data_IF_915280222913
#
_entry.id   IF_915280222913
#
_cell.length_a   1.000
_cell.length_b   1.000
_cell.length_c   1.000
_cell.angle_alpha   90.00
_cell.angle_beta   90.00
_cell.angle_gamma   90.00
#
_symmetry.space_group_name_H-M   'P 1'
#
loop_
_entity.id
_entity.type
_entity.pdbx_description
1 polymer ?
#
# COMPACT_ATOMS: atom_id res chain seq x y z
N UNK A 1 15.99 -7.10 -10.99
CA UNK A 1 16.38 -8.27 -11.34
C UNK A 1 16.35 -8.48 -10.50
N UNK A 2 17.96 -8.41 -9.67
CA UNK A 2 17.63 -9.17 -8.49
C UNK A 2 17.05 -9.79 -7.72
N UNK A 3 16.02 -8.78 -6.98
CA UNK A 3 15.07 -9.01 -6.18
C UNK A 3 14.14 -10.32 -6.92
N UNK A 4 13.43 -10.10 -8.11
CA UNK A 4 13.05 -11.44 -8.74
C UNK A 4 13.80 -12.32 -8.48
N UNK A 5 15.65 -12.73 -8.42
CA UNK A 5 15.57 -14.21 -8.12
C UNK A 5 15.68 -14.20 -6.89
N UNK A 6 15.45 -13.39 -6.42
CA UNK A 6 15.59 -13.81 -4.78
C UNK A 6 14.23 -14.33 -4.54
N UNK A 7 13.20 -13.30 -4.65
CA UNK A 7 11.77 -13.86 -4.91
C UNK A 7 11.44 -15.25 -5.12
N UNK A 8 11.90 -16.15 -5.99
CA UNK A 8 11.99 -17.17 -6.56
C UNK A 8 12.63 -18.32 -5.84
N UNK A 9 14.15 -17.96 -5.33
CA UNK A 9 14.87 -18.59 -4.49
C UNK A 9 14.43 -18.71 -2.85
N UNK A 10 13.95 -17.52 -2.62
CA UNK A 10 13.89 -17.78 -0.84
C UNK A 10 12.13 -17.43 -0.90
N UNK A 11 11.72 -16.07 -0.84
CA UNK A 11 10.53 -16.16 -0.80
C UNK A 11 9.83 -14.68 -1.48
N UNK A 12 8.32 -14.21 -1.60
CA UNK A 12 8.35 -13.12 -2.13
C UNK A 12 8.61 -12.05 -1.36
N UNK A 13 8.32 -12.00 0.20
CA UNK A 13 8.94 -11.44 1.21
C UNK A 13 10.38 -10.91 1.04
N UNK A 14 11.35 -11.66 1.01
CA UNK A 14 12.71 -11.60 1.01
C UNK A 14 12.84 -10.83 -0.46
N UNK A 15 12.33 -10.99 -1.26
CA UNK A 15 12.52 -10.40 -2.69
C UNK A 15 12.15 -9.19 -2.49
N UNK A 16 11.40 -8.46 -1.81
CA UNK A 16 10.77 -6.66 -1.56
C UNK A 16 11.11 -6.42 -0.36
N UNK A 17 12.25 -7.15 0.91
CA UNK A 17 13.09 -6.52 1.53
C UNK A 17 14.26 -6.14 1.36
N UNK A 18 15.19 -7.10 0.18
CA UNK A 18 15.92 -7.18 -0.26
C UNK A 18 15.99 -5.97 -1.33
N UNK A 19 15.03 -5.90 -1.92
CA UNK A 19 14.40 -4.74 -2.64
C UNK A 19 14.73 -3.23 -1.90
N UNK A 20 14.44 -3.29 -0.60
CA UNK A 20 14.20 -2.23 -0.27
C UNK A 20 15.05 -1.82 0.77
N UNK A 21 16.11 -2.85 1.34
CA UNK A 21 17.72 -2.38 1.73
C UNK A 21 17.96 -2.06 0.70
N UNK A 22 18.29 -2.16 -1.04
CA UNK A 22 19.10 -2.04 -1.90
C UNK A 22 18.55 -0.60 -2.24
N UNK A 23 17.32 0.05 -1.95
CA UNK A 23 17.14 1.33 -2.33
C UNK A 23 17.38 2.06 -1.36
N UNK A 24 17.53 1.76 -0.06
CA UNK A 24 18.32 2.61 0.90
C UNK A 24 19.61 2.64 0.76
N UNK A 25 19.70 1.78 0.58
CA UNK A 25 21.99 2.22 0.11
C UNK A 25 21.84 3.01 -0.94
N UNK A 26 21.20 2.72 -2.37
CA UNK A 26 21.24 4.22 -3.20
C UNK A 26 20.83 5.11 -2.94
N UNK A 27 20.02 5.23 -2.11
CA UNK A 27 19.22 6.75 -1.36
C UNK A 27 20.52 7.55 -0.72
N UNK A 28 20.90 6.44 0.08
CA UNK A 28 22.33 6.97 1.14
C UNK A 28 23.84 7.62 -0.28
N UNK A 29 23.73 6.34 -0.75
CA UNK A 29 24.91 7.06 -2.18
C UNK A 29 24.57 8.06 -2.87
N UNK A 30 23.76 8.38 -3.23
CA UNK A 30 23.24 9.71 -4.13
C UNK A 30 23.11 10.88 -3.25
N UNK A 31 23.14 10.76 -1.65
CA UNK A 31 22.83 11.63 -1.12
C UNK A 31 23.86 13.31 -1.23
N UNK A 32 24.93 12.04 -1.26
CA UNK A 32 26.54 13.05 -1.37
C UNK A 32 26.60 14.12 -2.67
N UNK A 33 25.99 13.40 -3.92
CA UNK A 33 25.98 13.94 -5.14
C UNK A 33 24.85 15.36 -5.11
N UNK A 34 23.89 15.18 -3.99
CA UNK A 34 23.52 16.57 -4.18
C UNK A 34 23.47 17.76 -3.70
N UNK A 35 24.84 17.80 -3.58
CA UNK A 35 26.01 19.11 -3.35
C UNK A 35 26.80 19.33 -3.61
N UNK A 36 27.53 18.84 -4.53
CA UNK A 36 28.71 19.25 -5.31
C UNK A 36 28.64 18.86 -6.75
N UNK A 37 27.83 18.89 -7.48
CA UNK A 37 27.69 18.47 -8.81
C UNK A 37 26.48 19.24 -9.80
N UNK A 38 26.42 20.27 -9.58
CA UNK A 38 25.48 21.61 -10.64
C UNK A 38 26.11 21.33 -11.92
N UNK A 39 26.16 20.17 -12.37
CA UNK A 39 26.46 19.90 -13.81
C UNK A 39 25.12 19.87 -14.75
N UNK A 40 24.56 20.56 -14.88
CA UNK A 40 23.29 21.09 -15.81
C UNK A 40 23.81 20.19 -17.17
N UNK A 41 23.45 19.44 -16.98
CA UNK A 41 22.98 17.95 -18.29
C UNK A 41 22.25 19.10 -19.34
N UNK A 42 22.59 20.24 -20.33
CA UNK A 42 22.10 20.81 -21.08
C UNK A 42 21.74 19.88 -22.00
N UNK A 43 20.31 19.33 -22.42
CA UNK A 43 20.13 18.91 -23.82
C UNK A 43 19.59 19.74 -24.07
N UNK A 44 19.91 19.94 -26.07
CA UNK A 44 19.32 20.93 -26.73
C UNK A 44 18.12 19.82 -27.46
N UNK A 45 16.67 20.91 -27.13
CA UNK A 45 15.97 19.98 -27.98
C UNK A 45 15.37 20.87 -29.25
N UNK A 46 15.65 20.54 -30.42
CA UNK A 46 15.83 20.43 -31.77
C UNK A 46 14.14 20.50 -32.17
N UNK A 47 13.16 19.85 -31.93
CA UNK A 47 11.95 19.93 -31.87
C UNK A 47 11.16 21.14 -32.87
N UNK A 48 11.65 22.22 -31.71
CA UNK A 48 11.00 24.05 -32.02
C UNK A 48 11.53 23.97 -33.64
N UNK A 49 13.05 23.65 -33.69
CA UNK A 49 13.72 24.89 -34.95
C UNK A 49 13.63 23.47 -36.65
N UNK A 50 13.19 22.27 -35.83
CA UNK A 50 12.49 21.25 -36.96
C UNK A 50 11.33 22.02 -37.63
N UNK A 51 10.38 21.76 -36.41
CA UNK A 51 8.97 22.89 -37.38
C UNK A 51 8.68 24.16 -37.92
N UNK A 52 9.70 25.19 -37.33
CA UNK A 52 10.14 26.22 -38.32
C UNK A 52 10.52 25.78 -39.78
N UNK A 53 11.87 25.15 -39.34
CA UNK A 53 12.37 25.00 -40.97
C UNK A 53 11.68 24.28 -41.82
N UNK A 54 10.62 23.06 -41.13
CA UNK A 54 9.42 22.19 -42.15
C UNK A 54 8.54 23.24 -42.32
N UNK A 55 8.14 24.48 -41.90
CA UNK A 55 7.08 25.63 -41.92
C UNK A 55 7.90 26.30 -43.18
N UNK A 56 9.20 26.42 -43.08
CA UNK A 56 9.76 27.24 -44.18
C UNK A 56 9.84 26.66 -45.64
N UNK A 57 10.43 25.30 -45.32
CA UNK A 57 10.78 24.36 -46.31
C UNK A 57 9.57 24.31 -47.38
N UNK A 58 8.08 24.70 -46.81
CA UNK A 58 6.39 24.51 -47.18
C UNK A 58 6.23 25.83 -47.74
N UNK A 59 7.12 26.75 -47.80
CA UNK A 59 6.77 27.85 -48.20
C UNK A 59 5.37 28.58 -47.05
N UNK A 60 5.45 28.17 -45.90
CA UNK A 60 4.34 28.79 -44.87
C UNK A 60 5.13 30.01 -44.69
N UNK A 61 6.36 30.30 -44.64
CA UNK A 61 7.34 30.89 -44.01
C UNK A 61 8.31 31.59 -45.01
N UNK A 62 8.31 33.04 -45.00
CA UNK A 62 9.18 33.73 -45.86
C UNK A 62 10.60 33.96 -45.34
N UNK A 63 11.91 32.74 -46.49
CA UNK A 63 13.30 32.87 -46.12
C UNK A 63 14.00 34.50 -45.98
N UNK A 64 13.28 35.14 -46.70
CA UNK A 64 13.85 36.69 -46.56
C UNK A 64 13.83 37.27 -44.86
N UNK A 65 12.91 36.69 -44.17
CA UNK A 65 12.70 36.73 -42.40
C UNK A 65 13.71 36.08 -41.84
N UNK A 66 14.55 35.44 -42.30
CA UNK A 66 15.54 35.08 -41.99
C UNK A 66 17.09 35.82 -41.89
N UNK A 67 17.04 36.98 -42.83
CA UNK A 67 18.17 37.46 -42.75
C UNK A 67 18.29 38.71 -42.06
N UNK A 68 16.76 39.25 -41.38
CA UNK A 68 16.85 40.19 -40.60
C UNK A 68 17.39 39.65 -39.01
N UNK A 69 17.91 40.47 -38.31
CA UNK A 69 19.11 40.11 -37.13
C UNK A 69 18.18 39.40 -35.71
N UNK A 70 16.94 39.19 -36.15
CA UNK A 70 16.15 38.72 -35.22
C UNK A 70 15.71 37.59 -35.24
N UNK A 71 16.15 37.10 -36.50
CA UNK A 71 16.10 35.26 -36.87
C UNK A 71 16.61 34.20 -35.71
N UNK A 72 17.68 34.74 -35.68
CA UNK A 72 19.03 33.49 -34.95
C UNK A 72 18.39 33.34 -32.99
N UNK A 73 17.66 34.23 -33.14
CA UNK A 73 16.50 34.04 -31.81
C UNK A 73 15.95 32.99 -31.78
N UNK A 74 15.10 32.69 -33.42
CA UNK A 74 14.13 31.58 -33.78
C UNK A 74 14.43 30.47 -33.96
N UNK A 75 15.87 30.14 -34.29
CA UNK A 75 16.45 29.11 -34.49
C UNK A 75 17.47 28.55 -33.29
N UNK A 76 16.74 29.27 -32.15
CA UNK A 76 18.38 28.77 -30.81
C UNK A 76 17.10 27.73 -30.11
N UNK A 77 17.85 26.57 -30.08
CA UNK A 77 17.51 25.15 -29.88
C UNK A 77 17.16 25.89 -28.07
N UNK A 78 16.12 25.02 -27.60
CA UNK A 78 16.07 25.50 -26.27
C UNK A 78 16.39 24.37 -25.38
N UNK A 79 17.22 24.82 -24.07
CA UNK A 79 18.06 24.07 -23.77
C UNK A 79 16.82 23.89 -22.73
N UNK A 80 17.07 22.13 -22.54
CA UNK A 80 15.91 21.24 -21.56
C UNK A 80 17.08 20.63 -20.38
N UNK A 81 16.91 21.31 -19.22
CA UNK A 81 17.74 20.66 -17.74
C UNK A 81 17.29 19.14 -17.56
N UNK A 82 17.20 18.03 -17.79
CA UNK A 82 16.62 17.24 -17.10
C UNK A 82 17.28 16.17 -15.64
N UNK A 83 17.98 16.92 -14.95
CA UNK A 83 17.77 16.73 -13.52
C UNK A 83 16.75 16.89 -12.94
N UNK A 84 16.72 15.86 -11.43
CA UNK A 84 16.06 15.61 -11.26
C UNK A 84 14.81 14.64 -11.13
N UNK A 85 14.81 13.65 -12.04
CA UNK A 85 13.77 12.87 -12.06
C UNK A 85 14.31 11.38 -11.49
N UNK A 86 15.58 10.96 -11.21
CA UNK A 86 16.37 9.65 -10.62
C UNK A 86 15.99 9.56 -9.51
N UNK A 87 16.54 10.64 -8.93
CA UNK A 87 15.78 10.75 -7.10
C UNK A 87 14.71 10.62 -6.78
N UNK A 88 13.82 11.64 -7.50
CA UNK A 88 12.32 10.78 -7.43
C UNK A 88 11.63 9.66 -8.02
N UNK A 89 12.36 9.39 -8.93
CA UNK A 89 11.51 8.07 -9.17
C UNK A 89 12.39 6.99 -8.58
N UNK A 90 13.42 7.33 -7.87
CA UNK A 90 13.92 6.13 -6.56
C UNK A 90 13.31 6.12 -5.49
N UNK A 91 12.69 7.42 -4.99
CA UNK A 91 11.85 7.54 -3.79
C UNK A 91 10.38 6.65 -3.93
N UNK A 92 9.60 7.20 -5.14
CA UNK A 92 8.68 7.04 -5.50
C UNK A 92 8.77 5.30 -5.67
N UNK A 93 9.25 4.69 -6.20
CA UNK A 93 9.80 2.85 -6.03
C UNK A 93 10.01 2.55 -4.78
N UNK A 94 10.85 3.55 -3.83
CA UNK A 94 11.23 2.75 -2.78
C UNK A 94 10.11 2.73 -1.97
N UNK A 95 8.86 3.89 -1.80
CA UNK A 95 7.64 4.46 -0.93
C UNK A 95 6.65 3.56 -1.52
N UNK A 96 6.47 2.96 -2.88
CA UNK A 96 5.80 1.89 -3.16
C UNK A 96 6.13 0.59 -3.17
N UNK A 97 7.32 0.32 -2.97
CA UNK A 97 7.79 -0.83 -2.34
C UNK A 97 7.78 -1.11 -0.75
N UNK A 98 7.54 -0.41 -0.45
CA UNK A 98 7.82 0.08 1.39
C UNK A 98 5.75 -0.49 1.77
N UNK A 99 4.97 0.45 0.75
CA UNK A 99 3.60 0.14 0.81
C UNK A 99 3.17 -1.45 0.67
N UNK A 100 3.83 -1.92 -0.57
CA UNK A 100 3.50 -3.34 -1.23
C UNK A 100 3.79 -4.12 0.05
N UNK A 101 5.00 -4.46 0.95
CA UNK A 101 5.46 -4.89 2.05
C UNK A 101 4.34 -4.74 3.56
N UNK A 102 4.24 -4.19 3.33
CA UNK A 102 3.23 -3.05 4.38
C UNK A 102 2.13 -3.72 4.30
N UNK A 103 1.24 -4.09 3.50
CA UNK A 103 -0.35 -4.55 2.73
C UNK A 103 -0.12 -5.85 2.64
N UNK A 104 0.75 -6.70 2.44
CA UNK A 104 1.34 -8.25 2.61
C UNK A 104 1.06 -8.52 3.70
N UNK A 105 2.13 -8.06 4.49
CA UNK A 105 2.18 -8.08 6.28
C UNK A 105 0.86 -8.05 7.04
N UNK A 106 -0.12 -7.32 6.91
CA UNK A 106 -1.24 -6.77 7.20
C UNK A 106 -2.02 -7.91 6.55
N UNK A 107 -2.25 -8.54 5.37
CA UNK A 107 -2.88 -9.23 4.65
C UNK A 107 -2.68 -10.28 5.63
N UNK A 108 -1.34 -11.02 5.59
CA UNK A 108 -1.03 -12.22 6.09
C UNK A 108 -1.71 -12.60 7.99
N UNK A 109 -1.88 -11.28 8.33
CA UNK A 109 -2.10 -11.20 9.74
C UNK A 109 -3.84 -11.04 9.65
N UNK A 110 -4.37 -10.40 9.17
CA UNK A 110 -5.26 -9.96 9.59
C UNK A 110 -6.80 -10.50 8.14
N UNK A 111 -6.31 -10.99 6.92
CA UNK A 111 -7.12 -11.32 6.36
C UNK A 111 -8.28 -12.12 6.68
N UNK A 112 -8.18 -13.18 7.55
CA UNK A 112 -9.50 -13.91 8.16
C UNK A 112 -10.57 -12.99 8.26
N UNK A 113 -10.22 -11.82 9.26
CA UNK A 113 -10.94 -11.10 9.58
C UNK A 113 -11.70 -9.84 8.57
N UNK A 114 -10.73 -9.89 7.76
CA UNK A 114 -11.35 -8.90 6.59
C UNK A 114 -12.50 -9.66 5.60
N UNK A 115 -12.16 -10.64 5.72
CA UNK A 115 -12.66 -11.92 4.82
C UNK A 115 -14.71 -11.71 5.52
N UNK A 116 -14.41 -12.35 6.49
CA UNK A 116 -15.73 -12.16 7.75
C UNK A 116 -15.94 -11.16 7.60
N UNK A 117 -15.16 -9.82 7.84
CA UNK A 117 -16.40 -8.60 7.98
C UNK A 117 -17.26 -8.03 6.88
N UNK A 118 -16.54 -8.36 5.45
CA UNK A 118 -17.04 -8.68 4.03
C UNK A 118 -18.10 -9.23 3.60
N UNK A 119 -17.96 -10.49 4.33
CA UNK A 119 -19.04 -11.66 4.30
C UNK A 119 -20.29 -10.36 5.11
N UNK A 120 -20.47 -10.29 6.03
CA UNK A 120 -21.22 -9.72 7.20
C UNK A 120 -21.82 -8.30 6.43
N UNK A 121 -20.89 -7.89 6.12
CA UNK A 121 -21.25 -6.48 4.67
C UNK A 121 -22.25 -6.58 4.19
N UNK A 122 -21.85 -7.62 3.16
CA UNK A 122 -22.51 -7.72 1.93
C UNK A 122 -24.05 -8.85 2.64
N UNK A 123 -23.88 -9.22 3.62
CA UNK A 123 -25.20 -9.81 3.86
C UNK A 123 -26.08 -8.49 4.58
N UNK A 124 -25.69 -7.99 5.19
CA UNK A 124 -26.29 -6.25 5.50
C UNK A 124 -26.89 -6.25 4.76
N UNK A 125 -25.73 -5.49 3.89
CA UNK A 125 -26.52 -4.99 2.63
C UNK A 125 -27.33 -5.32 1.62
N UNK A 126 -27.41 -6.72 1.56
CA UNK A 126 -28.38 -7.39 0.65
C UNK A 126 -29.74 -7.14 1.72
N UNK A 127 -29.70 -7.72 3.11
CA UNK A 127 -30.99 -7.52 4.13
C UNK A 127 -31.51 -5.99 3.78
N UNK A 128 -30.80 -4.91 4.13
CA UNK A 128 -31.55 -4.04 3.78
C UNK A 128 -31.62 -3.26 2.32
N UNK A 129 -31.36 -3.92 1.08
CA UNK A 129 -31.92 -3.92 -0.28
C UNK A 129 -33.04 -4.94 -0.36
N UNK A 130 -33.01 -5.46 0.35
CA UNK A 130 -34.42 -6.14 0.32
C UNK A 130 -35.70 -5.87 0.88
N UNK A 131 -35.45 -5.26 2.23
CA UNK A 131 -36.40 -4.57 3.15
C UNK A 131 -37.04 -3.35 2.31
N UNK A 132 -36.24 -2.30 1.41
CA UNK A 132 -36.16 -1.28 0.29
C UNK A 132 -37.17 -1.34 -0.51
N UNK A 133 -36.89 -3.08 -1.18
CA UNK A 133 -38.07 -3.23 -2.35
C UNK A 133 -39.38 -3.98 -1.67
N UNK A 134 -39.39 -4.27 -0.71
CA UNK A 134 -40.61 -5.43 -0.20
C UNK A 134 -40.82 -3.77 0.93
N UNK A 135 -41.75 -3.08 0.35
CA UNK A 135 -42.16 -1.25 0.59
C UNK A 135 -42.95 -1.62 1.29
N UNK A 136 -43.04 -1.18 2.33
CA UNK A 136 -43.62 -0.80 3.58
C UNK A 136 -45.37 -1.29 4.21
N UNK A 137 -45.02 -2.36 3.95
CA UNK A 137 -46.51 -2.99 5.07
C UNK A 137 -45.68 -4.77 5.02
N UNK A 138 -45.65 -4.92 6.38
CA UNK A 138 -46.01 -5.35 7.76
C UNK A 138 -45.22 -5.30 8.57
N UNK A 139 -45.90 -4.85 9.61
CA UNK A 139 -44.69 -5.13 11.67
C UNK A 139 -44.75 -6.04 12.13
N UNK A 140 -43.64 -7.11 11.59
CA UNK A 140 -43.61 -8.29 12.16
C UNK A 140 -41.90 -8.81 11.96
N UNK A 141 -41.24 -8.77 12.54
CA UNK A 141 -40.24 -9.37 13.00
C UNK A 141 -39.35 -10.07 12.00
N UNK A 142 -39.56 -10.37 10.96
CA UNK A 142 -38.81 -10.92 9.86
C UNK A 142 -37.57 -10.86 9.12
N UNK A 143 -37.23 -9.08 9.28
CA UNK A 143 -36.60 -8.87 8.26
C UNK A 143 -34.89 -8.50 8.96
N UNK A 144 -34.51 -8.81 9.86
CA UNK A 144 -33.68 -9.08 10.59
C UNK A 144 -33.38 -10.41 10.64
N UNK A 145 -32.62 -11.49 10.32
CA UNK A 145 -32.20 -12.73 10.46
C UNK A 145 -31.12 -11.97 11.34
N UNK A 146 -30.85 -12.69 12.53
CA UNK A 146 -29.54 -12.40 13.72
C UNK A 146 -28.27 -12.87 12.83
N UNK A 147 -27.35 -12.03 13.17
CA UNK A 147 -26.14 -12.33 11.65
C UNK A 147 -25.76 -13.89 12.66
N UNK A 148 -25.64 -14.32 14.29
CA UNK A 148 -26.03 -15.30 14.45
C UNK A 148 -26.40 -16.76 13.96
N UNK A 149 -27.21 -16.49 13.19
CA UNK A 149 -28.33 -17.24 12.59
C UNK A 149 -27.61 -17.67 11.05
N UNK A 150 -26.59 -16.92 10.52
CA UNK A 150 -26.17 -17.42 9.59
C UNK A 150 -25.37 -18.89 9.58
N UNK A 151 -24.95 -19.87 8.95
CA UNK A 151 -24.11 -20.64 9.00
C UNK A 151 -22.68 -20.23 9.36
N UNK A 152 -22.46 -19.12 8.50
CA UNK A 152 -21.02 -19.28 8.57
C UNK A 152 -19.96 -17.78 9.36
N UNK A 153 -21.37 -17.61 10.34
CA UNK A 153 -21.51 -16.56 11.26
C UNK A 153 -21.41 -17.18 13.13
N UNK A 154 -21.51 -18.57 12.73
CA UNK A 154 -22.10 -19.15 13.98
C UNK A 154 -20.46 -18.64 14.74
N UNK A 155 -20.76 -18.54 16.67
CA UNK A 155 -19.62 -18.55 17.56
C UNK A 155 -18.64 -19.02 17.25
N UNK A 156 -18.60 -20.76 16.82
CA UNK A 156 -17.82 -21.79 16.42
C UNK A 156 -16.78 -21.23 15.23
N UNK A 157 -17.53 -20.73 14.34
CA UNK A 157 -16.76 -20.52 12.67
C UNK A 157 -15.93 -19.09 12.99
N UNK A 158 -16.90 -18.14 13.83
CA UNK A 158 -16.41 -17.18 14.78
C UNK A 158 -14.63 -17.31 15.09
N UNK A 159 -14.64 -18.23 16.34
CA UNK A 159 -13.65 -18.63 17.02
C UNK A 159 -12.36 -19.36 16.28
N UNK A 160 -13.40 -20.29 15.40
CA UNK A 160 -11.91 -20.71 14.05
C UNK A 160 -11.11 -19.40 13.34
N UNK A 161 -12.20 -18.14 12.88
CA UNK A 161 -11.33 -17.10 12.36
C UNK A 161 -10.07 -16.70 13.26
N UNK A 162 -10.87 -16.63 14.58
CA UNK A 162 -10.42 -16.02 15.56
C UNK A 162 -8.63 -16.10 15.74
N UNK A 163 -8.95 -17.86 16.04
CA UNK A 163 -7.79 -18.63 15.95
C UNK A 163 -6.56 -18.89 14.95
N UNK A 164 -7.06 -18.30 13.53
CA UNK A 164 -6.37 -18.84 12.14
C UNK A 164 -5.71 -16.88 12.35
N UNK A 165 -5.81 -16.10 13.11
CA UNK A 165 -5.58 -15.00 13.37
C UNK A 165 -4.69 -14.95 14.60
N UNK A 166 -4.89 -15.50 15.67
CA UNK A 166 -3.78 -16.00 16.95
C UNK A 166 -2.59 -16.35 16.72
N UNK A 167 -3.09 -17.42 15.52
CA UNK A 167 -1.68 -18.63 14.66
C UNK A 167 -1.06 -17.27 14.37
N UNK A 168 -1.32 -16.74 13.27
CA UNK A 168 -0.83 -15.80 12.58
C UNK A 168 -0.11 -14.34 13.29
N UNK A 169 -0.66 -14.36 14.18
CA UNK A 169 -0.34 -13.36 15.19
C UNK A 169 1.00 -13.69 16.62
N UNK A 170 1.17 -14.71 16.01
CA UNK A 170 2.50 -15.33 17.51
C UNK A 170 3.31 -16.05 16.42
N UNK A 171 2.88 -16.75 15.45
CA UNK A 171 4.01 -17.28 14.48
C UNK A 171 4.63 -16.26 13.79
N UNK A 172 3.44 -16.00 12.56
CA UNK A 172 4.27 -15.85 11.47
C UNK A 172 4.41 -14.49 11.22
N UNK A 173 3.80 -13.46 11.87
CA UNK A 173 4.39 -11.94 12.31
C UNK A 173 5.55 -11.62 12.92
N UNK A 174 5.83 -12.34 14.08
CA UNK A 174 7.32 -12.90 14.49
C UNK A 174 8.58 -13.11 13.30
N UNK A 175 8.02 -13.94 13.16
CA UNK A 175 9.14 -14.32 11.66
C UNK A 175 9.16 -13.74 10.77
N UNK A 176 8.44 -12.41 10.16
CA UNK A 176 8.37 -11.75 9.21
C UNK A 176 9.06 -10.67 10.01
N UNK A 177 8.50 -10.01 11.70
CA UNK A 177 9.88 -8.90 12.05
C UNK A 177 10.85 -9.68 12.36
N UNK A 178 11.74 -10.99 12.72
CA UNK A 178 12.85 -11.21 12.44
C UNK A 178 13.53 -11.57 11.09
N UNK A 179 12.70 -11.55 9.65
CA UNK A 179 13.20 -11.67 8.58
C UNK A 179 13.65 -9.94 8.03
N UNK A 180 12.39 -8.76 8.72
CA UNK A 180 12.93 -7.49 8.86
C UNK A 180 13.99 -7.02 9.49
N UNK A 181 14.78 -7.61 10.22
CA UNK A 181 15.72 -7.51 11.52
C UNK A 181 17.28 -8.01 10.42
N UNK A 182 17.21 -8.89 9.91
CA UNK A 182 17.92 -9.62 9.05
C UNK A 182 18.12 -8.62 7.62
N UNK A 183 17.54 -8.17 7.21
CA UNK A 183 17.62 -7.18 5.77
C UNK A 183 17.80 -5.73 5.96
N UNK A 184 16.99 -5.16 7.20
CA UNK A 184 17.17 -3.66 7.77
C UNK A 184 17.99 -3.86 8.93
N UNK A 185 19.37 -3.51 8.66
CA UNK A 185 19.83 -3.60 10.32
C UNK A 185 19.32 -2.21 11.36
N UNK A 186 18.68 -0.92 10.81
CA UNK A 186 18.49 0.03 11.92
C UNK A 186 17.24 -0.37 12.37
N UNK A 187 17.16 -0.22 13.50
CA UNK A 187 15.82 -0.30 14.29
C UNK A 187 14.84 1.04 14.16
N UNK A 188 15.11 1.83 13.72
CA UNK A 188 14.55 2.92 13.76
C UNK A 188 13.39 2.74 11.89
N UNK A 189 14.16 2.56 11.07
CA UNK A 189 13.63 1.98 9.68
C UNK A 189 12.80 0.99 9.89
N UNK A 190 12.95 0.00 10.43
CA UNK A 190 11.83 -1.16 11.58
C UNK A 190 10.71 -0.32 11.81
N UNK A 191 11.00 0.19 12.60
CA UNK A 191 9.97 0.82 13.48
C UNK A 191 9.18 1.18 12.53
N UNK A 192 9.60 2.42 11.83
CA UNK A 192 8.92 3.13 10.43
C UNK A 192 7.64 2.53 10.26
N UNK A 193 8.42 1.00 9.35
CA UNK A 193 7.40 0.06 8.92
C UNK A 193 6.67 -0.83 9.28
N UNK A 194 7.35 -0.84 10.82
CA UNK A 194 5.84 -1.94 11.43
C UNK A 194 4.86 -1.10 11.92
N UNK A 195 5.01 0.20 12.37
CA UNK A 195 4.04 1.31 12.94
C UNK A 195 2.47 1.20 12.17
N UNK A 196 2.54 0.99 10.27
CA UNK A 196 1.53 0.95 9.68
C UNK A 196 0.58 -0.09 9.74
N UNK A 197 1.72 -0.99 10.41
CA UNK A 197 1.43 -2.65 10.08
C UNK A 197 0.75 -2.81 11.55
N UNK A 198 1.06 -2.18 12.35
CA UNK A 198 0.85 -2.26 14.33
C UNK A 198 -1.04 -1.40 13.69
N UNK A 199 -0.86 -0.61 13.48
CA UNK A 199 -2.21 0.18 13.42
C UNK A 199 -3.64 -0.39 12.52
N UNK A 200 -2.92 -1.05 11.26
CA UNK A 200 -3.94 -1.69 10.65
C UNK A 200 -4.41 -2.87 11.15
N UNK A 201 -3.59 -4.02 12.15
CA UNK A 201 -3.86 -5.43 12.90
C UNK A 201 -4.89 -4.55 14.13
N UNK A 202 -4.44 -3.42 14.72
CA UNK A 202 -5.39 -3.00 15.69
C UNK A 202 -6.80 -2.28 15.43
N UNK A 203 -6.56 -1.47 14.36
CA UNK A 203 -7.56 -1.18 13.51
C UNK A 203 -9.01 -2.66 13.26
N UNK A 204 -8.23 -3.21 12.48
CA UNK A 204 -9.21 -4.53 12.02
C UNK A 204 -10.30 -5.55 13.17
N UNK A 205 -8.98 -5.90 14.42
CA UNK A 205 -9.44 -6.14 15.42
C UNK A 205 -10.61 -5.23 16.37
N UNK A 206 -10.05 -3.82 16.10
CA UNK A 206 -11.17 -3.17 16.97
C UNK A 206 -12.45 -3.27 16.27
N UNK A 207 -12.49 -3.69 14.51
CA UNK A 207 -13.64 -3.38 13.80
C UNK A 207 -14.17 -5.34 14.25
N UNK A 208 -13.68 -6.06 14.52
CA UNK A 208 -14.25 -7.23 14.94
C UNK A 208 -14.96 -7.28 16.43
N UNK A 209 -14.37 -6.61 17.09
CA UNK A 209 -14.38 -6.64 18.65
C UNK A 209 -15.87 -5.66 18.49
N UNK A 210 -16.15 -4.57 17.81
CA UNK A 210 -17.47 -3.72 17.99
C UNK A 210 -18.28 -4.32 17.24
N UNK A 211 -18.20 -5.59 16.54
CA UNK A 211 -19.27 -6.44 15.44
C UNK A 211 -19.50 -7.64 16.60
N UNK A 212 -18.66 -8.11 17.35
CA UNK A 212 -19.18 -8.98 18.61
C UNK A 212 -19.75 -8.62 19.41
N UNK A 213 -19.59 -7.34 19.83
CA UNK A 213 -20.33 -6.59 20.80
C UNK A 213 -21.84 -6.52 20.48
N UNK A 214 -21.72 -5.76 19.12
CA UNK A 214 -23.60 -5.48 18.82
C UNK A 214 -24.41 -7.07 18.70
N UNK A 215 -23.60 -8.37 18.21
CA UNK A 215 -24.14 -9.11 17.70
C UNK A 215 -24.01 -10.37 18.39
N UNK A 216 -23.62 -10.47 19.14
CA UNK A 216 -22.69 -12.13 19.49
C UNK A 216 -23.30 -11.75 21.44
N UNK A 217 -24.22 -12.49 22.29
CA UNK A 217 -23.85 -12.50 23.50
C UNK A 217 -22.68 -12.81 24.63
N UNK A 218 -22.80 -12.69 25.70
CA UNK A 218 -21.34 -13.22 26.28
C UNK A 218 -21.07 -14.57 26.02
N UNK A 219 -22.06 -15.01 26.39
CA UNK A 219 -21.56 -16.83 26.66
C UNK A 219 -21.18 -16.75 25.07
N UNK A 220 -21.36 -16.43 23.87
CA UNK A 220 -20.86 -16.62 22.78
C UNK A 220 -19.39 -15.72 22.53
N UNK A 221 -19.16 -14.81 23.40
CA UNK A 221 -18.03 -13.98 23.30
C UNK A 221 -17.03 -15.39 24.27
N UNK A 222 -17.27 -15.61 25.30
CA UNK A 222 -16.41 -16.54 25.63
C UNK A 222 -15.51 -17.86 24.44
N UNK A 223 -16.46 -18.15 24.22
CA UNK A 223 -16.23 -19.10 23.39
C UNK A 223 -15.86 -18.61 22.09
N UNK A 224 -15.75 -17.57 21.51
CA UNK A 224 -14.96 -16.78 20.31
C UNK A 224 -13.89 -16.49 20.92
N UNK A 225 -13.03 -16.25 22.03
CA UNK A 225 -11.89 -15.79 22.91
C UNK A 225 -11.02 -14.80 22.39
N UNK A 226 -11.35 -13.95 21.85
CA UNK A 226 -11.20 -12.42 21.14
C UNK A 226 -9.77 -12.08 22.19
N UNK A 227 -8.75 -11.82 21.99
CA UNK A 227 -7.56 -11.01 23.02
C UNK A 227 -8.04 -9.47 22.79
N UNK A 228 -7.78 -9.22 24.16
CA UNK A 228 -8.33 -8.04 24.72
C UNK A 228 -7.48 -6.65 23.84
N UNK A 229 -8.08 -5.59 22.97
CA UNK A 229 -7.21 -4.93 22.81
C UNK A 229 -5.97 -4.40 23.09
N UNK A 230 -6.14 -4.33 24.42
CA UNK A 230 -4.82 -3.71 25.77
C UNK A 230 -3.73 -4.86 25.65
N UNK A 231 -3.91 -5.83 25.23
CA UNK A 231 -3.17 -7.09 25.72
C UNK A 231 -2.62 -7.33 23.82
N UNK A 232 -3.53 -7.04 23.04
CA UNK A 232 -2.70 -7.11 21.57
C UNK A 232 -1.85 -6.33 21.30
N UNK A 233 -2.15 -4.99 22.03
CA UNK A 233 -1.14 -3.79 22.36
C UNK A 233 -0.16 -3.73 22.91
N UNK A 234 0.09 -4.50 23.94
CA UNK A 234 0.87 -4.69 24.72
C UNK A 234 1.86 -6.39 23.93
N UNK A 235 1.47 -6.73 23.33
CA UNK A 235 2.04 -8.18 21.81
C UNK A 235 2.51 -7.05 20.96
N UNK A 236 1.81 -6.57 20.39
CA UNK A 236 2.45 -5.62 19.36
C UNK A 236 3.55 -4.58 19.76
N UNK A 237 3.81 -3.91 20.48
CA UNK A 237 4.74 -3.38 21.64
C UNK A 237 6.52 -3.74 21.28
N UNK A 238 5.91 -5.28 22.24
CA UNK A 238 6.84 -6.25 22.37
C UNK A 238 7.70 -6.76 20.87
N UNK A 239 7.55 -6.63 19.76
CA UNK A 239 7.58 -6.86 18.26
C UNK A 239 8.74 -5.86 17.71
N UNK A 240 8.64 -4.37 18.31
CA UNK A 240 9.28 -3.94 17.71
C UNK A 240 10.86 -3.32 18.03
#
# INVERSE_FOLDING_TARGET
RASKVVARKASPMDGQLFLIKHLLILREQIAPFDVEFAVTIKELDFAHTLDHLRRVLRGQASFLSLTSGSSLLRFSPRVTESHIDAKKELEKLLKSTCEQLIMSVTKLTVEPILSFITKVTAVRVAGSALALKAGGGDEGHAGQRLLRDQAFASPEKLAQVVKLVDEALKVSLPDVVGNMALYLPHTATRAILFRPIKSNILEAHAQLQSLVDSEYTEEDRAVVGLISSADLLTFLDGLT
#
